data_IF_816114557305
#
_entry.id   IF_816114557305
#
_cell.length_a   1.000
_cell.length_b   1.000
_cell.length_c   1.000
_cell.angle_alpha   90.00
_cell.angle_beta   90.00
_cell.angle_gamma   90.00
#
_symmetry.space_group_name_H-M   'P 1'
#
loop_
_entity.id
_entity.type
_entity.pdbx_description
1 polymer ?
#
# COMPACT_ATOMS: atom_id res chain seq x y z
N UNK A 1 20.67 -19.45 75.37
CA UNK A 1 20.56 -18.58 74.62
C UNK A 1 20.25 -18.81 73.19
N UNK A 2 19.35 -18.91 72.88
CA UNK A 2 18.25 -19.50 71.28
C UNK A 2 18.39 -18.48 70.73
N UNK A 3 19.38 -18.40 69.60
CA UNK A 3 18.67 -17.65 68.22
C UNK A 3 18.20 -18.23 67.20
N UNK A 4 16.82 -17.73 67.53
CA UNK A 4 16.15 -17.95 66.39
C UNK A 4 16.15 -17.11 65.35
N UNK A 5 16.37 -17.92 63.89
CA UNK A 5 16.83 -17.90 62.81
C UNK A 5 15.74 -17.94 61.65
N UNK A 6 15.22 -16.51 61.32
CA UNK A 6 13.98 -16.43 60.48
C UNK A 6 14.24 -16.35 59.14
N UNK A 7 13.71 -17.51 58.67
CA UNK A 7 14.00 -17.53 57.01
C UNK A 7 12.62 -16.61 56.51
N UNK A 8 12.96 -15.76 55.87
CA UNK A 8 12.70 -14.93 54.85
C UNK A 8 12.22 -15.85 53.28
N UNK A 9 10.89 -16.38 52.80
CA UNK A 9 11.06 -16.91 51.56
C UNK A 9 10.17 -16.00 50.94
N UNK A 10 11.27 -15.44 50.38
CA UNK A 10 10.76 -14.34 48.95
C UNK A 10 9.80 -15.57 47.97
N UNK A 11 8.58 -15.29 47.92
CA UNK A 11 7.77 -15.62 46.91
C UNK A 11 7.64 -15.24 45.57
N UNK A 12 8.68 -15.11 44.98
CA UNK A 12 9.13 -14.40 43.23
C UNK A 12 7.73 -15.10 42.57
N UNK A 13 7.18 -14.28 42.59
CA UNK A 13 5.99 -14.37 41.35
C UNK A 13 6.74 -13.93 40.10
N UNK A 14 7.29 -14.92 39.41
CA UNK A 14 7.16 -14.77 37.92
C UNK A 14 5.84 -14.58 37.09
N UNK A 15 5.04 -13.29 36.97
CA UNK A 15 4.47 -13.11 36.10
C UNK A 15 5.08 -13.19 34.94
N UNK A 16 4.64 -14.24 33.87
CA UNK A 16 5.21 -14.52 32.50
C UNK A 16 4.01 -13.63 32.01
N UNK A 17 4.48 -12.18 31.68
CA UNK A 17 3.67 -11.59 31.00
C UNK A 17 4.38 -11.85 29.85
N UNK A 18 3.07 -12.96 28.46
CA UNK A 18 3.34 -12.99 27.57
C UNK A 18 2.72 -11.82 27.04
N UNK A 19 3.70 -11.12 26.57
CA UNK A 19 3.62 -9.85 25.98
C UNK A 19 3.00 -10.46 24.10
N UNK A 20 2.12 -10.95 23.92
CA UNK A 20 2.00 -10.70 22.48
C UNK A 20 1.89 -9.33 21.90
N UNK A 21 3.09 -9.56 21.25
CA UNK A 21 3.62 -8.51 20.50
C UNK A 21 2.63 -8.18 19.37
N UNK A 22 2.22 -6.61 20.10
CA UNK A 22 1.04 -5.79 19.13
C UNK A 22 0.96 -5.98 18.10
N UNK A 23 -0.11 -6.41 16.86
CA UNK A 23 0.29 -6.14 15.58
C UNK A 23 0.59 -5.47 15.15
N UNK A 24 1.41 -5.03 14.17
CA UNK A 24 1.21 -3.47 13.55
C UNK A 24 -0.33 -3.36 13.05
N UNK A 25 0.10 -2.04 12.90
CA UNK A 25 -1.52 -1.41 12.35
C UNK A 25 -1.20 -0.73 11.21
N UNK A 26 -1.84 -1.57 9.63
CA UNK A 26 -2.13 -1.38 8.49
C UNK A 26 -2.90 -0.43 8.13
N UNK A 27 -2.53 0.16 7.25
CA UNK A 27 -4.12 1.01 6.34
C UNK A 27 -3.51 0.91 4.43
N UNK A 28 -4.44 0.37 4.06
CA UNK A 28 -4.14 0.13 2.66
C UNK A 28 -5.25 0.78 1.40
N UNK A 29 -4.42 1.56 0.58
CA UNK A 29 -5.36 2.54 -0.43
C UNK A 29 -4.91 2.45 -1.75
N UNK A 30 -5.92 1.52 -2.50
CA UNK A 30 -5.59 1.26 -3.55
C UNK A 30 -6.42 1.94 -4.62
N UNK A 31 -6.00 1.79 -6.17
CA UNK A 31 -7.05 1.97 -7.57
C UNK A 31 -6.90 1.10 -8.42
N UNK A 32 -7.81 0.11 -7.78
CA UNK A 32 -7.57 -1.47 -7.93
C UNK A 32 -8.71 -1.65 -9.05
N UNK A 33 -9.46 -0.86 -9.68
CA UNK A 33 -10.17 -0.71 -11.33
C UNK A 33 -9.40 -0.04 -12.14
N UNK A 34 -8.35 -0.24 -11.97
CA UNK A 34 -7.02 0.43 -13.03
C UNK A 34 -6.55 -0.51 -13.75
N UNK A 35 -5.43 -1.08 -12.81
CA UNK A 35 -4.75 -2.77 -13.75
C UNK A 35 -5.25 -3.61 -12.54
N UNK A 36 -4.33 -4.55 -12.74
CA UNK A 36 -4.41 -6.18 -12.58
C UNK A 36 -3.63 -6.33 -11.64
N UNK A 37 -2.48 -5.48 -11.14
CA UNK A 37 -1.38 -5.87 -10.25
C UNK A 37 -1.98 -5.41 -8.76
N UNK A 38 -3.03 -4.37 -8.39
CA UNK A 38 -3.63 -4.11 -7.26
C UNK A 38 -3.94 -5.36 -6.51
N UNK A 39 -4.99 -6.00 -7.06
CA UNK A 39 -5.69 -7.42 -6.25
C UNK A 39 -4.57 -8.28 -5.90
N UNK A 40 -3.09 -8.85 -6.86
CA UNK A 40 -2.51 -9.17 -6.39
C UNK A 40 -1.35 -8.96 -5.32
N UNK A 41 -1.28 -7.27 -5.23
CA UNK A 41 -1.30 -6.40 -3.82
C UNK A 41 -1.97 -6.44 -2.92
N UNK A 42 -2.97 -6.57 -3.09
CA UNK A 42 -3.79 -6.35 -1.65
C UNK A 42 -3.97 -8.02 -1.57
N UNK A 43 -4.34 -8.64 -2.40
CA UNK A 43 -4.27 -10.16 -1.25
C UNK A 43 -3.35 -10.74 -0.62
N UNK A 44 -1.73 -9.74 -0.81
CA UNK A 44 -0.24 -10.53 -0.40
C UNK A 44 -0.65 -10.31 0.88
N UNK A 45 -1.23 -8.60 0.98
CA UNK A 45 -1.69 -8.50 2.36
C UNK A 45 -2.59 -9.09 3.23
N UNK A 46 -3.89 -9.59 2.38
CA UNK A 46 -4.80 -10.22 3.36
C UNK A 46 -4.25 -12.15 3.85
N UNK A 47 -3.47 -12.13 3.06
CA UNK A 47 -3.59 -13.83 3.00
C UNK A 47 -2.42 -13.83 4.68
N UNK A 48 -1.71 -12.67 5.16
CA UNK A 48 -1.33 -12.91 6.21
C UNK A 48 -1.61 -11.43 7.28
N UNK A 49 -3.16 -11.47 6.86
CA UNK A 49 -3.81 -10.67 8.22
C UNK A 49 -4.01 -11.26 9.59
N UNK A 50 -3.47 -12.76 9.68
CA UNK A 50 -2.73 -13.54 11.06
C UNK A 50 -2.17 -12.47 11.81
N UNK A 51 -1.11 -11.74 11.54
CA UNK A 51 0.07 -11.29 11.51
C UNK A 51 0.07 -9.41 11.55
N UNK A 52 -1.30 -8.91 10.81
CA UNK A 52 -1.01 -7.57 10.73
C UNK A 52 -2.72 -7.08 11.51
N UNK A 53 -2.84 -5.82 12.21
CA UNK A 53 -3.82 -5.45 12.41
C UNK A 53 -4.28 -4.36 10.98
N UNK A 54 -4.96 -5.01 10.06
CA UNK A 54 -5.65 -3.96 8.94
C UNK A 54 -6.35 -3.57 9.39
N UNK A 55 -6.26 -2.16 9.59
CA UNK A 55 -7.36 -1.26 9.95
C UNK A 55 -8.23 -0.34 9.05
N UNK A 56 -8.03 -0.22 8.01
CA UNK A 56 -8.43 -0.15 6.71
C UNK A 56 -8.10 -0.40 5.25
N UNK A 57 -9.18 -0.46 4.37
CA UNK A 57 -8.85 -0.55 3.26
C UNK A 57 -9.80 -0.10 1.95
N UNK A 58 -9.24 1.53 1.49
CA UNK A 58 -9.92 2.55 0.55
C UNK A 58 -9.21 2.58 -0.43
N UNK A 59 -10.16 3.06 -1.48
CA UNK A 59 -10.51 3.14 -2.53
C UNK A 59 -9.43 4.11 -2.88
N UNK A 60 -8.84 4.18 -3.68
CA UNK A 60 -8.09 5.65 -4.92
C UNK A 60 -8.52 5.52 -6.19
N UNK A 61 -9.13 7.23 -6.46
CA UNK A 61 -9.16 7.20 -7.86
C UNK A 61 -7.91 7.12 -8.56
N UNK A 62 -8.20 6.92 -10.39
CA UNK A 62 -7.15 6.51 -11.31
C UNK A 62 -7.89 7.55 -12.50
N UNK A 63 -8.17 8.54 -12.09
CA UNK A 63 -8.39 9.95 -12.58
C UNK A 63 -7.00 10.53 -13.13
N UNK A 64 -6.65 10.34 -14.12
CA UNK A 64 -5.53 11.18 -14.72
C UNK A 64 -5.83 12.09 -16.30
N UNK A 65 -5.96 13.37 -15.85
CA UNK A 65 -6.43 14.57 -16.74
C UNK A 65 -4.96 14.37 -17.78
N UNK A 66 -4.41 13.81 -17.42
CA UNK A 66 -2.72 13.88 -18.75
C UNK A 66 -3.27 12.63 -19.55
N UNK A 67 -3.59 12.08 -19.12
CA UNK A 67 -4.25 10.39 -19.75
C UNK A 67 -5.61 10.41 -20.71
N UNK A 68 -6.25 11.40 -20.20
CA UNK A 68 -6.94 11.47 -20.99
C UNK A 68 -6.83 11.95 -22.70
N UNK A 69 -5.44 12.79 -22.73
CA UNK A 69 -5.25 12.73 -24.56
C UNK A 69 -4.50 11.66 -24.96
N UNK A 70 -3.57 10.45 -23.99
CA UNK A 70 -3.74 9.43 -24.30
C UNK A 70 -4.35 7.99 -23.83
N UNK A 71 -5.16 8.25 -24.68
CA UNK A 71 -6.34 6.50 -24.60
C UNK A 71 -5.43 5.24 -24.31
N UNK A 72 -4.08 5.30 -24.85
CA UNK A 72 -3.16 4.30 -24.94
C UNK A 72 -2.93 3.76 -23.47
N UNK A 73 -2.92 4.94 -22.53
CA UNK A 73 -2.22 4.28 -21.59
C UNK A 73 -3.33 3.42 -20.71
N UNK A 74 -4.69 4.07 -20.68
CA UNK A 74 -5.57 3.72 -20.00
C UNK A 74 -6.71 2.75 -20.73
N UNK A 75 -6.41 2.42 -21.82
CA UNK A 75 -7.00 0.99 -22.74
C UNK A 75 -8.10 1.49 -22.60
N UNK A 76 -9.18 2.57 -22.44
CA UNK A 76 -10.42 2.87 -22.07
C UNK A 76 -10.29 4.49 -21.71
N UNK A 77 -11.70 4.86 -22.07
CA UNK A 77 -12.10 6.27 -21.86
C UNK A 77 -12.27 6.19 -20.34
N UNK A 78 -11.21 7.19 -19.61
CA UNK A 78 -11.81 7.39 -17.76
C UNK A 78 -12.86 8.48 -18.05
N UNK A 79 -13.47 9.20 -19.25
CA UNK A 79 -14.21 11.09 -18.93
C UNK A 79 -15.66 10.67 -18.86
N UNK A 80 -16.13 10.71 -17.83
CA UNK A 80 -17.87 10.45 -17.20
C UNK A 80 -17.59 9.38 -16.60
N UNK A 81 -16.40 8.67 -16.29
CA UNK A 81 -16.05 7.30 -15.52
C UNK A 81 -15.94 7.84 -14.17
N UNK A 82 -16.43 7.29 -13.13
CA UNK A 82 -16.15 7.52 -11.12
C UNK A 82 -15.51 6.38 -11.30
N UNK A 83 -13.76 6.87 -11.16
CA UNK A 83 -13.14 5.48 -11.15
C UNK A 83 -12.87 5.52 -9.33
N UNK A 84 -13.40 5.98 -8.46
CA UNK A 84 -13.19 5.54 -6.92
C UNK A 84 -14.22 4.65 -6.82
N UNK A 85 -15.08 4.50 -7.16
CA UNK A 85 -16.67 3.64 -7.44
C UNK A 85 -16.06 1.89 -7.99
N UNK A 86 -15.37 2.19 -8.90
CA UNK A 86 -14.93 1.30 -9.83
C UNK A 86 -13.60 0.71 -8.76
N UNK A 87 -12.76 1.34 -8.29
CA UNK A 87 -12.08 1.06 -7.08
C UNK A 87 -12.94 0.04 -6.13
N UNK A 88 -13.46 1.01 -5.28
CA UNK A 88 -14.70 0.86 -4.16
C UNK A 88 -14.60 -0.78 -4.34
N UNK A 89 -15.76 -0.92 -6.01
CA UNK A 89 -16.25 -2.16 -6.02
C UNK A 89 -15.82 -3.08 -6.21
N UNK A 90 -14.07 -3.22 -6.53
CA UNK A 90 -13.39 -3.78 -6.63
C UNK A 90 -12.43 -4.79 -5.15
N UNK A 91 -12.45 -3.57 -4.02
CA UNK A 91 -11.91 -3.97 -2.47
C UNK A 91 -13.10 -4.75 -2.26
N UNK A 92 -14.49 -4.24 -2.31
CA UNK A 92 -14.93 -5.17 -1.71
C UNK A 92 -15.64 -6.60 -2.28
N UNK A 93 -15.51 -6.55 -3.76
CA UNK A 93 -15.68 -8.17 -4.03
C UNK A 93 -13.92 -9.08 -3.56
N UNK A 94 -13.03 -7.92 -3.65
CA UNK A 94 -12.18 -9.12 -3.07
C UNK A 94 -11.94 -9.28 -1.35
N UNK A 95 -12.31 -7.97 -0.62
CA UNK A 95 -12.51 -8.29 1.17
C UNK A 95 -13.94 -9.30 1.01
N UNK A 96 -14.69 -9.58 0.56
CA UNK A 96 -16.13 -10.55 0.10
C UNK A 96 -15.46 -11.89 0.16
N UNK A 97 -14.61 -11.94 -1.07
CA UNK A 97 -13.55 -13.54 -1.33
C UNK A 97 -13.46 -13.96 0.04
N UNK A 98 -12.89 -12.79 0.41
CA UNK A 98 -11.90 -12.86 2.09
C UNK A 98 -12.69 -13.72 2.82
N UNK A 99 -13.59 -13.24 2.83
CA UNK A 99 -14.87 -13.30 4.43
C UNK A 99 -14.37 -12.27 5.18
N UNK A 100 -13.86 -10.89 4.66
CA UNK A 100 -13.52 -9.78 5.29
C UNK A 100 -13.95 -8.21 5.22
N UNK A 101 -15.06 -8.78 5.26
CA UNK A 101 -15.96 -7.41 5.14
C UNK A 101 -16.13 -6.16 6.37
N UNK A 102 -15.88 -7.06 7.66
CA UNK A 102 -15.56 -6.62 8.72
C UNK A 102 -14.36 -5.37 8.94
N UNK A 103 -13.46 -5.26 7.95
CA UNK A 103 -12.45 -4.40 7.61
C UNK A 103 -12.96 -3.17 7.43
N UNK A 104 -12.77 -1.86 7.71
CA UNK A 104 -13.52 -0.76 7.10
C UNK A 104 -12.60 -0.48 6.16
N UNK A 105 -13.83 -0.29 5.01
CA UNK A 105 -13.49 0.40 3.18
C UNK A 105 -14.07 1.20 3.11
N UNK A 106 -13.59 2.49 3.62
CA UNK A 106 -14.16 3.79 3.28
C UNK A 106 -13.78 4.28 2.10
N UNK A 107 -14.73 4.88 0.90
CA UNK A 107 -14.21 5.60 -0.27
C UNK A 107 -13.34 6.89 -0.09
N UNK A 108 -12.64 6.66 -1.50
CA UNK A 108 -11.90 7.75 -1.14
C UNK A 108 -12.17 9.29 -2.28
N UNK A 109 -11.66 9.99 -2.44
CA UNK A 109 -11.89 11.33 -3.06
C UNK A 109 -12.00 10.65 -4.78
N UNK A 110 -12.84 11.31 -4.92
CA UNK A 110 -13.64 11.69 -6.84
C UNK A 110 -12.25 11.74 -7.63
N UNK A 111 -11.60 12.32 -7.21
CA UNK A 111 -10.28 13.14 -7.91
C UNK A 111 -9.10 14.10 -7.38
N UNK A 112 -7.94 14.43 -7.91
CA UNK A 112 -6.86 14.98 -7.64
C UNK A 112 -7.26 16.26 -6.64
N UNK A 113 -6.44 16.54 -5.29
CA UNK A 113 -6.46 17.99 -4.50
C UNK A 113 -6.37 19.04 -5.55
N UNK A 114 -6.59 20.14 -4.91
CA UNK A 114 -6.34 21.42 -5.65
C UNK A 114 -6.87 21.54 -7.08
N UNK A 115 -5.90 22.25 -7.82
CA UNK A 115 -6.08 22.49 -9.30
C UNK A 115 -5.42 21.78 -10.38
N UNK A 116 -5.24 21.67 -11.39
CA UNK A 116 -4.89 21.33 -12.71
C UNK A 116 -3.67 21.60 -12.35
N UNK A 117 -3.36 22.68 -12.22
CA UNK A 117 -1.97 24.03 -11.88
C UNK A 117 -1.83 24.38 -11.15
N UNK A 118 -1.82 23.63 -9.70
CA UNK A 118 -1.46 23.65 -8.47
C UNK A 118 -2.41 23.87 -7.58
N UNK A 119 -2.28 24.03 -6.02
CA UNK A 119 -2.65 24.35 -4.96
C UNK A 119 -2.57 22.68 -4.12
N UNK A 120 -2.71 23.07 -2.45
CA UNK A 120 -2.99 21.56 -1.83
C UNK A 120 -4.47 21.71 -1.11
N UNK A 121 -5.04 22.54 -2.13
CA UNK A 121 -6.81 21.94 -1.31
C UNK A 121 -7.39 20.91 -1.36
N UNK A 122 -7.52 20.24 0.03
CA UNK A 122 -7.93 19.17 -0.12
C UNK A 122 -8.77 18.28 -0.70
N UNK A 123 -9.23 17.30 -0.53
CA UNK A 123 -10.47 16.46 -1.08
C UNK A 123 -11.10 15.78 0.14
N UNK A 124 -11.72 16.23 0.91
CA UNK A 124 -12.67 15.53 1.96
C UNK A 124 -13.60 14.67 1.14
N UNK A 125 -13.20 13.48 2.01
CA UNK A 125 -13.87 12.17 1.72
C UNK A 125 -13.88 10.89 2.84
N UNK A 126 -15.42 10.12 2.78
CA UNK A 126 -15.11 9.44 3.95
C UNK A 126 -13.89 8.40 4.36
N UNK A 127 -12.85 8.20 3.41
CA UNK A 127 -11.22 7.85 3.91
C UNK A 127 -10.80 8.80 4.45
N UNK A 128 -10.61 9.58 4.35
CA UNK A 128 -9.69 11.04 4.94
C UNK A 128 -10.17 11.18 6.25
N UNK A 129 -11.46 11.13 6.53
CA UNK A 129 -12.02 10.69 7.81
C UNK A 129 -11.70 9.80 8.96
N UNK A 130 -12.36 8.96 8.07
CA UNK A 130 -11.64 7.52 8.65
C UNK A 130 -10.51 7.67 9.21
N UNK A 131 -9.32 7.59 8.10
CA UNK A 131 -7.85 7.57 8.60
C UNK A 131 -7.43 8.42 9.74
N UNK A 132 -7.87 10.15 9.54
CA UNK A 132 -7.30 10.74 10.53
C UNK A 132 -8.05 10.23 12.32
N UNK A 133 -9.25 9.87 12.32
CA UNK A 133 -9.81 9.10 13.14
C UNK A 133 -8.77 7.40 13.77
N UNK A 134 -8.49 7.29 12.96
CA UNK A 134 -8.20 5.94 13.11
C UNK A 134 -6.26 6.20 13.55
N UNK A 135 -6.10 7.81 13.28
CA UNK A 135 -4.32 7.90 13.42
C UNK A 135 -4.30 9.00 15.11
N UNK A 136 -5.56 9.23 14.85
CA UNK A 136 -5.78 9.86 16.21
C UNK A 136 -5.85 8.95 17.39
N UNK A 137 -6.28 8.00 17.59
CA UNK A 137 -7.13 6.58 18.25
C UNK A 137 -5.83 6.05 18.70
N UNK A 138 -4.68 6.38 18.34
CA UNK A 138 -3.86 5.69 18.33
C UNK A 138 -2.69 5.88 19.43
N UNK A 139 -2.54 5.18 20.41
CA UNK A 139 -1.49 5.19 21.74
C UNK A 139 -0.34 6.41 21.15
N UNK A 140 0.46 6.98 22.74
CA UNK A 140 1.50 7.38 22.12
C UNK A 140 2.57 6.42 22.06
N UNK A 141 3.52 6.82 20.80
CA UNK A 141 4.26 5.88 20.74
C UNK A 141 3.73 5.15 19.49
N UNK A 142 2.91 5.00 19.47
CA UNK A 142 2.59 4.14 18.38
C UNK A 142 2.01 4.80 16.94
N UNK A 143 2.72 3.83 16.07
CA UNK A 143 2.63 4.54 14.54
C UNK A 143 1.43 3.79 13.62
N UNK A 144 0.98 4.37 12.22
CA UNK A 144 0.14 3.45 11.60
C UNK A 144 1.12 2.98 10.59
N UNK A 145 1.35 1.91 9.40
CA UNK A 145 1.79 1.81 8.57
C UNK A 145 0.92 1.97 7.44
N UNK A 146 0.55 2.78 6.56
CA UNK A 146 0.20 3.30 5.45
C UNK A 146 0.45 3.13 3.99
N UNK A 147 -0.08 1.75 3.28
CA UNK A 147 0.38 1.34 2.04
C UNK A 147 -0.80 1.91 1.18
N UNK A 148 0.30 3.13 0.67
CA UNK A 148 -1.10 3.53 -0.88
C UNK A 148 -0.51 2.64 -2.30
N UNK A 149 -0.95 2.39 -3.30
CA UNK A 149 -0.46 1.69 -4.54
C UNK A 149 -1.19 2.68 -5.70
N UNK A 150 -2.08 3.28 -5.41
CA UNK A 150 -2.46 4.16 -6.41
C UNK A 150 -2.55 6.07 -6.26
N UNK A 151 -3.24 6.93 -6.76
CA UNK A 151 -3.03 7.97 -6.46
C UNK A 151 -2.86 8.78 -5.05
N UNK A 152 -2.00 9.07 -5.17
CA UNK A 152 -1.69 10.39 -3.43
C UNK A 152 -2.73 10.63 -2.53
N UNK A 153 -3.91 10.60 -3.16
CA UNK A 153 -4.67 12.07 -2.89
C UNK A 153 -5.53 11.95 -1.34
N UNK A 154 -5.77 10.69 -1.36
CA UNK A 154 -6.34 10.25 -0.30
C UNK A 154 -5.35 10.50 1.66
N UNK A 155 -4.30 10.43 1.14
CA UNK A 155 -2.91 10.38 1.90
C UNK A 155 -2.78 12.41 1.97
N UNK A 156 -2.19 12.33 1.09
CA UNK A 156 -2.11 14.03 1.11
C UNK A 156 -2.93 15.19 2.05
N UNK A 157 -4.53 14.39 1.60
CA UNK A 157 -5.84 15.16 1.44
C UNK A 157 -6.09 14.70 3.34
N UNK A 158 -5.78 13.90 3.88
CA UNK A 158 -6.00 13.53 5.32
C UNK A 158 -5.06 14.44 6.03
N UNK A 159 -3.56 14.47 5.78
CA UNK A 159 -2.47 15.13 6.08
C UNK A 159 -2.94 16.80 6.17
N UNK A 160 -3.24 16.79 4.81
CA UNK A 160 -3.57 18.86 4.58
C UNK A 160 -4.59 19.06 5.83
N UNK A 161 -5.53 18.38 5.85
CA UNK A 161 -6.87 18.28 7.06
C UNK A 161 -6.44 18.51 8.08
N UNK A 162 -5.86 17.53 8.52
CA UNK A 162 -4.88 17.32 9.88
C UNK A 162 -3.90 17.17 10.05
N UNK A 163 -2.47 18.24 9.84
CA UNK A 163 -1.04 18.15 9.91
C UNK A 163 -0.45 17.07 10.90
N UNK A 164 -1.21 16.87 12.36
CA UNK A 164 -0.23 16.39 13.39
C UNK A 164 -0.32 14.63 13.28
N UNK A 165 -1.51 14.12 12.07
CA UNK A 165 -1.01 13.27 11.42
C UNK A 165 0.10 12.53 11.08
N UNK A 166 0.30 13.16 10.58
CA UNK A 166 1.93 12.75 10.07
C UNK A 166 2.76 12.20 10.96
N UNK A 167 3.17 12.65 11.55
CA UNK A 167 4.60 12.13 12.94
C UNK A 167 3.83 10.51 13.31
N UNK A 168 2.54 10.48 13.07
CA UNK A 168 1.91 8.77 13.68
C UNK A 168 2.07 7.63 12.40
N UNK A 169 2.25 8.27 11.17
CA UNK A 169 2.05 7.60 10.17
C UNK A 169 3.72 7.40 9.50
N UNK A 170 4.14 6.39 8.87
CA UNK A 170 5.20 5.76 8.06
C UNK A 170 4.08 5.67 6.98
N UNK A 171 4.70 6.01 5.40
CA UNK A 171 4.16 5.53 4.76
C UNK A 171 5.38 4.79 3.29
N UNK A 172 4.31 3.68 2.71
CA UNK A 172 5.18 3.01 1.60
C UNK A 172 3.76 3.07 0.51
N UNK A 173 4.48 3.22 -0.38
CA UNK A 173 4.08 3.54 -2.07
C UNK A 173 4.86 2.83 -3.06
N UNK A 174 3.76 2.69 -4.29
CA UNK A 174 4.34 2.21 -5.49
C UNK A 174 4.04 3.55 -6.31
N UNK A 175 5.26 4.16 -6.86
CA UNK A 175 4.94 5.12 -8.31
C UNK A 175 6.34 6.16 -7.84
N UNK A 176 6.58 6.92 -9.31
CA UNK A 176 7.26 7.60 -9.30
C UNK A 176 8.80 6.76 -9.93
N UNK A 177 9.50 7.70 -10.70
CA UNK A 177 11.28 7.14 -11.16
C UNK A 177 12.20 7.88 -10.49
N UNK A 178 13.13 7.26 -10.31
CA UNK A 178 14.01 7.44 -9.62
C UNK A 178 15.31 6.63 -10.02
N UNK A 179 16.25 7.74 -10.80
CA UNK A 179 17.82 6.85 -11.16
C UNK A 179 18.67 7.31 -10.07
N UNK A 180 19.20 6.27 -9.58
CA UNK A 180 20.01 5.80 -8.49
C UNK A 180 21.61 5.94 -8.77
N UNK A 181 22.10 6.42 -9.83
CA UNK A 181 23.67 6.75 -10.61
C UNK A 181 22.95 8.28 -10.91
N UNK A 182 22.30 8.86 -11.03
CA UNK A 182 22.55 10.33 -11.53
C UNK A 182 21.44 11.18 -10.63
N UNK A 183 20.95 10.24 -9.32
CA UNK A 183 20.00 10.77 -8.16
C UNK A 183 19.02 11.59 -8.72
N UNK A 184 18.34 11.36 -9.83
CA UNK A 184 17.75 12.21 -10.25
C UNK A 184 16.25 11.87 -10.29
N UNK A 185 15.05 12.25 -9.75
CA UNK A 185 13.32 12.03 -9.98
C UNK A 185 13.00 12.52 -11.19
N UNK A 186 12.08 11.39 -11.53
CA UNK A 186 10.82 12.07 -12.97
C UNK A 186 9.75 11.61 -12.05
N UNK A 187 9.02 12.47 -12.07
CA UNK A 187 7.53 11.76 -11.65
C UNK A 187 6.70 12.00 -12.68
N UNK A 188 7.30 11.89 -13.89
CA UNK A 188 6.28 11.17 -15.10
C UNK A 188 6.24 9.37 -14.92
N UNK A 189 5.22 9.40 -13.85
CA UNK A 189 4.54 7.72 -13.73
C UNK A 189 3.12 7.83 -13.24
N UNK A 190 2.30 6.72 -13.41
CA UNK A 190 0.62 6.87 -13.89
C UNK A 190 0.45 7.21 -12.20
N UNK A 191 0.46 6.53 -11.30
CA UNK A 191 0.03 7.36 -9.65
C UNK A 191 0.53 8.60 -9.42
N UNK A 192 1.51 8.79 -9.51
CA UNK A 192 2.40 10.34 -9.13
C UNK A 192 1.40 10.99 -10.16
N UNK A 193 1.03 10.85 -11.64
CA UNK A 193 0.26 11.76 -12.33
C UNK A 193 -1.15 11.82 -12.23
N UNK A 194 -1.50 10.58 -11.76
CA UNK A 194 -2.95 10.77 -11.10
C UNK A 194 -3.03 11.92 -9.73
N UNK A 195 -2.23 12.13 -9.02
CA UNK A 195 -2.54 13.86 -8.37
C UNK A 195 -0.55 14.10 -8.23
N UNK A 196 -0.33 15.00 -8.98
CA UNK A 196 0.98 15.97 -8.84
C UNK A 196 1.22 16.71 -7.78
N UNK A 197 -0.16 17.60 -7.35
CA UNK A 197 -0.85 18.16 -6.42
C UNK A 197 -0.36 17.24 -4.68
N UNK A 198 -0.88 16.16 -4.51
CA UNK A 198 -0.36 15.45 -3.50
C UNK A 198 0.58 14.74 -3.23
N UNK A 199 1.58 14.27 -4.33
CA UNK A 199 3.18 14.17 -4.32
C UNK A 199 3.78 15.45 -3.93
N UNK A 200 3.56 16.56 -4.33
CA UNK A 200 4.41 17.44 -4.03
C UNK A 200 4.04 17.98 -2.78
N UNK A 201 2.86 17.89 -2.37
CA UNK A 201 2.69 17.98 -1.06
C UNK A 201 3.41 16.78 0.00
N UNK A 202 3.24 15.40 -0.22
CA UNK A 202 3.90 14.91 0.38
C UNK A 202 5.47 15.16 0.27
N UNK A 203 5.94 15.39 -0.40
CA UNK A 203 7.35 15.64 -0.74
C UNK A 203 7.79 16.43 -0.19
N UNK A 204 6.82 17.43 0.52
CA UNK A 204 7.20 18.94 0.95
C UNK A 204 7.05 19.00 2.83
N UNK A 205 6.18 17.58 3.16
CA UNK A 205 5.79 17.17 4.16
C UNK A 205 7.39 16.82 5.21
N UNK A 206 8.27 17.36 6.16
CA UNK A 206 9.41 16.73 6.37
C UNK A 206 8.90 15.86 7.95
N UNK A 207 7.35 15.92 7.97
CA UNK A 207 7.56 15.10 9.58
C UNK A 207 7.05 13.71 9.32
N UNK A 208 6.77 13.44 7.50
CA UNK A 208 6.65 12.06 7.17
C UNK A 208 7.53 11.08 6.90
N UNK A 209 7.91 9.93 7.34
CA UNK A 209 8.84 8.68 7.28
C UNK A 209 7.90 8.03 5.66
N UNK A 210 8.95 8.30 4.82
CA UNK A 210 8.18 7.26 3.41
C UNK A 210 9.44 6.53 3.26
N UNK A 211 8.82 5.32 2.52
CA UNK A 211 9.21 5.00 1.69
C UNK A 211 8.55 4.51 -0.02
N UNK A 212 9.25 4.56 -0.71
CA UNK A 212 8.86 4.96 -2.14
C UNK A 212 9.18 3.65 -3.07
N UNK A 213 9.19 2.51 -3.83
CA UNK A 213 9.02 2.28 -4.65
C UNK A 213 9.51 2.57 -5.99
N UNK A 214 10.25 3.01 -6.47
CA UNK A 214 10.06 3.68 -8.20
C UNK A 214 9.87 2.60 -9.17
N UNK A 215 9.70 2.72 -10.29
CA UNK A 215 9.32 2.08 -11.27
C UNK A 215 11.13 1.01 -11.76
N UNK A 216 11.62 1.69 -11.46
CA UNK A 216 12.87 1.34 -11.88
C UNK A 216 13.27 -0.07 -11.07
N UNK A 217 13.16 -0.38 -9.89
CA UNK A 217 13.12 -1.15 -9.08
C UNK A 217 12.30 -2.14 -8.87
N UNK A 218 10.67 -1.98 -9.04
CA UNK A 218 10.21 -2.66 -9.42
C UNK A 218 9.63 -3.30 -10.61
N UNK A 219 10.00 -2.79 -11.96
CA UNK A 219 9.84 -3.36 -12.92
C UNK A 219 10.59 -4.71 -13.00
N UNK A 220 11.06 -5.38 -12.90
CA UNK A 220 11.92 -6.88 -12.67
C UNK A 220 10.93 -7.70 -12.17
N UNK A 221 9.97 -7.14 -11.51
CA UNK A 221 8.95 -8.50 -11.02
C UNK A 221 7.73 -8.90 -12.00
N UNK A 222 8.35 -9.79 -12.48
CA UNK A 222 6.86 -10.14 -13.94
C UNK A 222 6.43 -11.52 -13.59
N UNK A 223 5.40 -11.31 -14.02
CA UNK A 223 4.83 -12.67 -13.49
C UNK A 223 3.75 -13.33 -15.24
N UNK A 224 4.15 -14.39 -15.68
CA UNK A 224 4.21 -15.22 -16.94
C UNK A 224 2.35 -15.65 -16.76
N UNK A 225 1.51 -15.47 -17.97
CA UNK A 225 0.36 -15.43 -17.94
C UNK A 225 0.13 -17.68 -17.63
N UNK A 226 0.99 -17.96 -18.14
CA UNK A 226 0.52 -19.76 -18.44
C UNK A 226 1.03 -20.14 -17.06
N UNK A 227 2.13 -19.58 -16.48
CA UNK A 227 2.52 -20.25 -15.01
C UNK A 227 1.64 -19.49 -14.06
N UNK A 228 1.14 -18.36 -13.76
CA UNK A 228 0.12 -17.87 -12.92
C UNK A 228 -1.33 -18.58 -13.55
N UNK A 229 -1.60 -18.96 -14.90
CA UNK A 229 -2.60 -19.67 -14.56
C UNK A 229 -2.70 -20.92 -13.93
N UNK A 230 -1.53 -22.32 -13.95
CA UNK A 230 -1.17 -23.18 -13.55
C UNK A 230 -1.35 -23.06 -12.52
N UNK A 231 -1.06 -21.95 -11.40
CA UNK A 231 -0.73 -21.93 -9.79
C UNK A 231 -1.88 -21.87 -9.54
N UNK A 232 -3.22 -20.99 -9.69
CA UNK A 232 -4.46 -20.80 -9.78
C UNK A 232 -5.54 -21.85 -9.74
N UNK A 233 -6.25 -22.27 -8.85
CA UNK A 233 -6.96 -22.72 -8.41
C UNK A 233 -8.58 -22.26 -8.94
N UNK A 234 -9.21 -22.49 -10.02
CA UNK A 234 -10.51 -21.01 -9.99
C UNK A 234 -11.63 -21.92 -8.74
N UNK A 235 -11.68 -23.14 -8.10
CA UNK A 235 -12.83 -23.34 -7.09
C UNK A 235 -12.61 -22.15 -6.05
N UNK A 236 -11.43 -21.94 -5.74
CA UNK A 236 -11.13 -20.87 -4.64
C UNK A 236 -11.56 -19.28 -5.11
N UNK A 237 -12.60 -18.47 -4.63
CA UNK A 237 -13.32 -17.53 -4.66
C UNK A 237 -11.96 -16.59 -4.94
N UNK A 238 -10.99 -16.25 -4.34
CA UNK A 238 -9.92 -15.43 -4.54
C UNK A 238 -8.80 -15.47 -5.76
N UNK A 239 -8.78 -17.08 -5.77
CA UNK A 239 -7.61 -17.56 -6.78
C UNK A 239 -8.14 -16.93 -8.16
N UNK A 240 -9.85 -16.89 -8.10
CA UNK A 240 -11.01 -17.13 -9.47
C UNK A 240 -10.46 -15.61 -10.02
N UNK A 241 -10.37 -14.54 -8.64
CA UNK A 241 -10.28 -13.55 -8.67
C UNK A 241 -9.13 -12.49 -9.51
N UNK A 242 -8.09 -13.42 -9.21
CA UNK A 242 -6.92 -12.93 -9.77
C UNK A 242 -6.94 -13.47 -11.20
N UNK A 243 -7.02 -14.54 -11.46
CA UNK A 243 -7.34 -14.97 -12.48
C UNK A 243 -8.44 -14.29 -13.69
N UNK A 244 -9.57 -13.84 -13.07
CA UNK A 244 -10.78 -13.35 -14.25
C UNK A 244 -10.22 -11.81 -14.12
N UNK A 245 -9.28 -10.90 -13.00
CA UNK A 245 -8.61 -9.83 -13.25
C UNK A 245 -7.50 -9.59 -14.48
N UNK A 246 -6.96 -10.74 -14.46
CA UNK A 246 -5.72 -10.48 -15.75
C UNK A 246 -6.84 -10.61 -17.11
N UNK A 247 -8.09 -11.42 -17.14
CA UNK A 247 -8.68 -11.99 -18.18
C UNK A 247 -9.23 -10.27 -18.48
N UNK A 248 -9.60 -9.69 -17.95
CA UNK A 248 -10.40 -8.46 -18.09
C UNK A 248 -9.96 -7.52 -18.28
N UNK A 249 -8.75 -7.22 -17.71
CA UNK A 249 -8.10 -5.80 -17.79
C UNK A 249 -6.58 -6.18 -19.05
N UNK A 250 -5.94 -7.16 -18.94
CA UNK A 250 -5.07 -7.75 -19.48
C UNK A 250 -4.94 -9.04 -20.62
N UNK A 251 -5.95 -9.07 -21.66
CA UNK A 251 -6.09 -10.18 -22.14
C UNK A 251 -5.30 -10.80 -23.24
N UNK A 252 -4.36 -9.72 -23.56
CA UNK A 252 -3.96 -10.04 -24.63
C UNK A 252 -2.16 -10.16 -24.01
N UNK A 253 -1.86 -9.72 -22.55
CA UNK A 253 -0.77 -9.88 -22.53
C UNK A 253 -0.48 -11.41 -21.72
N UNK A 254 0.84 -11.51 -22.53
CA UNK A 254 1.70 -13.06 -21.87
C UNK A 254 2.28 -12.51 -20.38
N UNK A 255 2.44 -11.74 -20.43
CA UNK A 255 3.43 -11.89 -19.41
C UNK A 255 2.99 -10.33 -18.74
N UNK A 256 3.19 -10.12 -17.17
CA UNK A 256 2.51 -8.41 -16.92
C UNK A 256 3.86 -8.08 -15.48
N UNK A 257 4.24 -7.10 -15.12
CA UNK A 257 4.90 -6.36 -14.22
C UNK A 257 3.79 -6.33 -13.05
N UNK A 258 3.90 -7.04 -12.23
CA UNK A 258 3.15 -6.81 -10.77
C UNK A 258 3.80 -5.48 -9.93
N UNK A 259 3.39 -4.34 -10.43
CA UNK A 259 4.32 -3.33 -9.71
C UNK A 259 3.97 -3.17 -8.43
N UNK A 260 2.98 -3.45 -7.83
CA UNK A 260 2.11 -2.84 -6.66
C UNK A 260 2.62 -4.08 -5.61
N UNK A 261 2.64 -5.29 -5.74
CA UNK A 261 3.00 -6.48 -5.30
C UNK A 261 4.73 -6.10 -4.78
N UNK A 262 5.64 -5.57 -5.86
CA UNK A 262 7.04 -5.33 -4.97
C UNK A 262 6.75 -4.16 -3.73
N UNK A 263 6.14 -3.51 -3.69
CA UNK A 263 6.11 -2.53 -2.75
C UNK A 263 5.79 -3.45 -1.50
N UNK A 264 4.36 -3.97 -1.56
CA UNK A 264 4.12 -4.91 -0.61
C UNK A 264 4.99 -5.89 0.07
N UNK A 265 5.38 -6.50 -1.00
CA UNK A 265 6.18 -7.70 -0.47
C UNK A 265 7.67 -6.97 0.13
N UNK A 266 7.98 -5.76 -0.01
CA UNK A 266 9.26 -5.03 0.34
C UNK A 266 8.97 -4.50 1.99
N UNK A 267 7.03 -4.16 1.81
CA UNK A 267 6.54 -3.70 3.26
C UNK A 267 6.97 -4.96 4.06
N UNK A 268 6.26 -6.09 3.89
CA UNK A 268 5.98 -7.52 4.50
C UNK A 268 7.36 -8.35 4.54
N UNK A 269 8.32 -8.36 3.44
CA UNK A 269 9.53 -8.82 3.93
C UNK A 269 10.68 -7.83 3.32
N UNK A 270 10.88 -6.97 4.70
CA UNK A 270 12.50 -5.98 4.33
C UNK A 270 13.73 -6.53 3.58
N UNK A 271 13.83 -7.50 4.32
CA UNK A 271 15.27 -8.36 3.78
C UNK A 271 15.26 -8.63 2.23
N UNK A 272 13.55 -8.72 1.52
CA UNK A 272 13.98 -8.97 0.16
C UNK A 272 14.39 -7.88 -1.23
N UNK A 273 14.64 -6.81 -0.13
CA UNK A 273 14.67 -5.47 -0.83
C UNK A 273 15.89 -4.40 -0.57
N UNK A 274 16.19 -3.65 -0.47
CA UNK A 274 17.46 -2.23 -0.61
C UNK A 274 16.98 -1.35 -0.60
N UNK A 275 16.89 -0.63 0.78
CA UNK A 275 16.48 0.89 0.59
C UNK A 275 17.51 2.07 1.09
N UNK A 276 17.79 2.82 0.09
CA UNK A 276 18.66 4.04 -0.28
C UNK A 276 18.02 5.57 1.21
N UNK A 277 18.31 5.83 1.40
CA UNK A 277 17.71 7.34 2.03
C UNK A 277 18.56 8.21 0.91
N UNK A 278 17.92 9.15 0.25
CA UNK A 278 17.93 9.64 -0.70
C UNK A 278 17.23 11.24 -0.40
N UNK A 279 17.22 12.08 -1.15
CA UNK A 279 16.82 13.72 -1.16
C UNK A 279 15.26 13.98 -2.08
N UNK A 280 14.58 14.65 -1.45
CA UNK A 280 13.62 14.67 -2.13
C UNK A 280 13.58 15.52 -3.32
N UNK A 281 12.84 15.45 -4.70
CA UNK A 281 12.88 16.00 -5.86
C UNK A 281 13.60 17.76 -5.22
N UNK A 282 14.62 18.19 -6.28
CA UNK A 282 14.93 19.62 -5.99
C UNK A 282 14.05 20.84 -6.08
N UNK A 283 12.83 20.58 -6.80
CA UNK A 283 11.74 21.45 -6.34
C UNK A 283 10.85 21.41 -5.38
N UNK A 284 11.48 20.87 -4.58
CA UNK A 284 10.40 19.84 -2.91
C UNK A 284 11.64 21.04 -1.81
N UNK A 285 10.92 21.03 -0.67
CA UNK A 285 11.44 21.00 0.73
C UNK A 285 13.01 19.36 0.77
N UNK A 286 13.79 19.75 0.52
CA UNK A 286 14.94 19.38 0.57
C UNK A 286 15.57 18.73 2.17
N UNK A 287 14.60 17.80 2.24
CA UNK A 287 14.78 16.48 3.16
C UNK A 287 15.23 15.05 2.57
N UNK A 288 15.17 13.77 3.54
CA UNK A 288 15.03 12.66 2.68
C UNK A 288 13.99 11.57 3.53
N UNK A 289 13.63 11.30 2.02
CA UNK A 289 13.11 9.62 2.18
C UNK A 289 13.76 8.86 1.67
N UNK A 290 12.77 7.77 2.04
CA UNK A 290 14.00 6.43 1.96
C UNK A 290 12.80 5.68 0.74
N UNK A 291 14.35 5.20 -0.79
CA UNK A 291 13.84 4.67 -1.46
C UNK A 291 14.30 3.08 -1.87
N UNK A 292 13.61 2.59 -2.19
CA UNK A 292 13.84 0.75 -2.73
C UNK A 292 14.46 1.08 -4.19
N UNK A 293 15.72 0.39 -3.80
CA UNK A 293 16.49 0.49 -5.13
C UNK A 293 17.20 -0.62 -5.43
N UNK A 294 16.34 -1.98 -5.20
CA UNK A 294 17.05 -2.99 -5.72
C UNK A 294 15.86 -4.39 -5.04
N UNK A 295 15.26 -5.08 -5.38
CA UNK A 295 14.21 -6.16 -4.64
C UNK A 295 15.28 -7.33 -5.18
N UNK A 296 14.92 -8.27 -4.26
CA UNK A 296 15.06 -9.58 -5.19
C UNK A 296 13.84 -10.30 -5.73
N UNK A 297 13.79 -10.27 -7.19
CA UNK A 297 12.44 -10.74 -7.67
C UNK A 297 11.83 -11.94 -7.76
N UNK A 298 13.31 -13.19 -7.29
CA UNK A 298 13.02 -14.34 -7.39
C UNK A 298 12.20 -14.92 -5.90
N UNK A 299 12.76 -14.20 -4.96
CA UNK A 299 12.47 -14.54 -3.66
C UNK A 299 10.99 -13.84 -3.59
N UNK A 300 10.95 -12.87 -3.80
CA UNK A 300 9.35 -12.01 -3.83
C UNK A 300 8.11 -13.13 -4.94
N UNK A 301 8.74 -13.47 -5.83
CA UNK A 301 7.63 -14.57 -6.77
C UNK A 301 7.59 -15.59 -5.54
N UNK A 302 8.27 -16.42 -5.25
CA UNK A 302 8.03 -17.17 -4.59
C UNK A 302 7.42 -17.58 -3.29
N UNK A 303 7.30 -15.90 -2.76
CA UNK A 303 7.10 -15.80 -0.94
C UNK A 303 5.17 -15.98 -1.47
N UNK A 304 5.28 -14.88 -2.66
CA UNK A 304 3.82 -14.80 -3.16
C UNK A 304 2.87 -16.23 -3.10
N UNK A 305 3.65 -16.55 -4.23
CA UNK A 305 3.14 -18.36 -4.44
C UNK A 305 2.80 -18.95 -3.37
N UNK A 306 4.18 -19.63 -2.55
CA UNK A 306 4.07 -19.96 -1.00
C UNK A 306 3.20 -19.48 -0.24
N UNK A 307 3.08 -18.27 0.29
CA UNK A 307 1.59 -17.93 1.10
C UNK A 307 0.53 -17.93 0.68
N UNK A 308 0.02 -17.42 -0.76
CA UNK A 308 -0.98 -17.87 -0.49
C UNK A 308 -1.26 -19.70 -1.18
N UNK A 309 -0.52 -20.48 -1.31
CA UNK A 309 -0.84 -21.58 -1.25
C UNK A 309 -1.09 -22.06 0.32
N UNK A 310 -0.28 -21.33 1.08
CA UNK A 310 0.09 -21.90 2.83
C UNK A 310 -1.64 -21.15 3.28
N UNK A 311 -2.45 -20.42 2.91
CA UNK A 311 -3.32 -19.86 3.09
C UNK A 311 -4.25 -20.86 2.82
N UNK A 312 -4.44 -20.95 1.50
CA UNK A 312 -5.70 -21.99 0.67
C UNK A 312 -5.09 -23.20 1.35
N UNK A 313 -4.04 -24.08 1.91
CA UNK A 313 -3.97 -25.31 2.83
C UNK A 313 -4.86 -25.44 4.16
N UNK A 314 -5.31 -23.63 4.75
CA UNK A 314 -5.10 -23.76 6.40
C UNK A 314 -7.07 -23.46 6.01
N UNK A 315 -7.79 -23.64 4.81
CA UNK A 315 -9.08 -23.48 4.42
C UNK A 315 -10.21 -24.48 4.25
#
# INVERSE_FOLDING_TARGET
>A
MIVKILAFLAFSFLININSFAQKQKVWFDTDMGNEMDDIFALTRLLVEADKYDIVGVSSAHFNNADLLVFEKWNQYLTKGINTVNISQEENEKLLGAFKMMNIPHPIGADRQMGRAWGEFTPRPSDMTKKLIEVVQSLPDGERLDVIFIGAATNIASAIAIEPNIAKKMRLFCMGGKYNPKEKVWNKDEFNVRGDLNAINYLFNNQDIEWYIMPVETCIVLTFDREDTYSRLDSKYPIENLLKQRWIESNPDDKTRIIWDLAAVEAYLSPNLAKVKSVKTPPENHQHKVNVYTKIDRLAMFDKFWNTLREYRAKK
#
